data_IF_246949896837
#
_entry.id   IF_246949896837
#
_cell.length_a   1.000
_cell.length_b   1.000
_cell.length_c   1.000
_cell.angle_alpha   90.00
_cell.angle_beta   90.00
_cell.angle_gamma   90.00
#
_symmetry.space_group_name_H-M   'P 1'
#
loop_
_entity.id
_entity.type
_entity.pdbx_description
1 polymer ?
#
# COMPACT_ATOMS: atom_id res chain seq x y z
N UNK A 1 24.62 -12.41 -19.14
CA UNK A 1 23.97 -10.91 -19.11
C UNK A 1 22.98 -10.86 -18.35
N UNK A 2 22.98 -9.80 -17.42
CA UNK A 2 21.83 -9.83 -16.15
C UNK A 2 20.97 -9.20 -17.00
N UNK A 3 19.17 -9.77 -16.78
CA UNK A 3 18.12 -9.43 -17.67
C UNK A 3 17.05 -9.25 -16.23
N UNK A 4 16.12 -8.35 -16.81
CA UNK A 4 15.01 -7.66 -15.92
C UNK A 4 13.75 -9.09 -15.70
N UNK A 5 13.49 -9.41 -14.80
CA UNK A 5 13.11 -10.92 -14.02
C UNK A 5 11.65 -10.13 -13.28
N UNK A 6 10.59 -10.93 -13.17
CA UNK A 6 9.72 -10.27 -12.52
C UNK A 6 9.75 -10.42 -10.80
N UNK A 7 10.58 -10.90 -10.42
CA UNK A 7 10.86 -10.81 -9.03
C UNK A 7 11.28 -9.27 -8.38
N UNK A 8 11.62 -8.63 -10.26
CA UNK A 8 12.12 -6.86 -9.93
C UNK A 8 10.80 -6.13 -9.55
N UNK A 9 9.65 -6.28 -10.07
CA UNK A 9 8.19 -5.92 -9.52
C UNK A 9 7.72 -6.22 -8.39
N UNK A 10 8.15 -7.12 -7.75
CA UNK A 10 7.20 -7.77 -6.45
C UNK A 10 7.15 -7.46 -5.20
N UNK A 11 7.99 -6.10 -5.48
CA UNK A 11 7.97 -4.81 -3.99
C UNK A 11 8.95 -5.25 -2.87
N UNK A 12 9.72 -6.64 -2.73
CA UNK A 12 10.69 -7.16 -2.06
C UNK A 12 12.02 -6.50 -2.49
N UNK A 13 13.08 -7.44 -1.71
CA UNK A 13 14.46 -7.25 -2.08
C UNK A 13 15.05 -6.88 -3.37
N UNK A 14 14.62 -7.57 -4.50
CA UNK A 14 14.95 -7.70 -5.79
C UNK A 14 14.61 -6.34 -6.18
N UNK A 15 13.51 -6.29 -5.78
CA UNK A 15 12.85 -4.56 -6.81
C UNK A 15 14.04 -3.55 -5.96
N UNK A 16 13.69 -3.31 -4.55
CA UNK A 16 14.85 -2.43 -3.87
C UNK A 16 16.14 -2.07 -4.63
N UNK A 17 17.07 -3.48 -5.16
CA UNK A 17 17.92 -3.91 -5.22
C UNK A 17 18.41 -3.60 -6.91
N UNK A 18 16.97 -3.64 -7.79
CA UNK A 18 16.74 -2.91 -8.90
C UNK A 18 16.89 -1.18 -9.00
N UNK A 19 15.99 -0.54 -7.89
CA UNK A 19 16.10 0.64 -7.95
C UNK A 19 17.01 1.28 -7.41
N UNK A 20 17.95 0.83 -5.80
CA UNK A 20 19.15 2.06 -5.55
C UNK A 20 20.23 1.24 -6.97
N UNK A 21 20.51 0.44 -6.83
CA UNK A 21 21.27 -0.71 -8.17
C UNK A 21 21.35 0.44 -9.42
N UNK A 22 20.24 0.76 -10.08
CA UNK A 22 20.21 0.93 -11.59
C UNK A 22 19.38 2.37 -11.39
N UNK A 23 17.98 2.55 -11.08
CA UNK A 23 17.28 3.68 -11.36
C UNK A 23 18.20 4.90 -10.35
N UNK A 24 18.61 4.60 -9.73
CA UNK A 24 19.08 6.06 -8.94
C UNK A 24 20.23 6.43 -9.23
N UNK A 25 21.45 5.41 -9.96
CA UNK A 25 22.14 5.85 -10.97
C UNK A 25 22.40 6.88 -11.40
N UNK A 26 20.72 7.05 -12.14
CA UNK A 26 20.48 7.92 -13.27
C UNK A 26 19.64 9.34 -12.98
N UNK A 27 18.96 8.53 -12.00
CA UNK A 27 17.86 9.47 -11.70
C UNK A 27 17.54 10.11 -10.36
N UNK A 28 18.68 10.11 -9.46
CA UNK A 28 19.27 10.12 -8.20
C UNK A 28 19.12 12.00 -7.69
N UNK A 29 17.96 12.45 -7.11
CA UNK A 29 18.12 13.92 -6.23
C UNK A 29 17.51 13.74 -5.41
N UNK A 30 17.05 15.02 -4.60
CA UNK A 30 16.86 15.28 -3.15
C UNK A 30 15.65 14.49 -2.55
N UNK A 31 14.53 14.55 -3.87
CA UNK A 31 12.88 14.13 -3.87
C UNK A 31 13.00 12.41 -3.65
N UNK A 32 13.62 12.13 -4.78
CA UNK A 32 13.53 10.49 -4.74
C UNK A 32 14.55 10.16 -4.06
N UNK A 33 15.36 10.33 -3.50
CA UNK A 33 16.18 9.52 -2.79
C UNK A 33 16.08 9.36 -1.16
N UNK A 34 14.53 9.69 -1.03
CA UNK A 34 13.80 9.54 -0.42
C UNK A 34 12.42 8.10 -0.02
N UNK A 35 12.63 7.76 -0.70
CA UNK A 35 11.54 6.66 -0.78
C UNK A 35 10.73 6.74 -0.41
N UNK A 36 9.57 7.50 0.00
CA UNK A 36 8.46 7.91 0.45
C UNK A 36 7.25 7.47 -0.60
N UNK A 37 5.96 7.33 -0.88
CA UNK A 37 5.14 7.50 -0.94
C UNK A 37 4.73 7.89 -2.11
N UNK A 38 5.12 9.46 -1.36
CA UNK A 38 4.93 10.83 -2.51
C UNK A 38 6.59 11.90 -2.58
N UNK A 39 6.42 12.28 -3.32
CA UNK A 39 7.43 13.25 -3.70
C UNK A 39 6.57 14.62 -2.80
N UNK A 40 7.16 15.09 -1.33
CA UNK A 40 6.82 16.86 -1.07
C UNK A 40 7.88 17.66 -1.40
N UNK A 41 6.68 18.79 -2.37
CA UNK A 41 7.66 19.67 -3.20
C UNK A 41 7.18 20.67 -2.39
N UNK A 42 8.03 21.97 -1.84
CA UNK A 42 7.29 23.01 -1.59
C UNK A 42 7.25 24.19 -2.77
N UNK A 43 6.60 24.79 -2.84
CA UNK A 43 5.31 26.05 -3.89
C UNK A 43 5.37 27.28 -2.85
N UNK A 44 5.61 28.66 -3.84
CA UNK A 44 4.97 29.70 -3.42
C UNK A 44 3.64 29.52 -2.40
N UNK A 45 2.80 28.80 -2.27
CA UNK A 45 1.46 28.58 -1.94
C UNK A 45 1.10 27.60 -0.95
N UNK A 46 2.22 26.77 -0.46
CA UNK A 46 2.20 25.47 0.14
C UNK A 46 3.12 24.38 0.26
N UNK A 47 2.80 23.30 0.42
CA UNK A 47 3.75 22.27 0.00
C UNK A 47 2.52 21.37 -0.80
N UNK A 48 3.10 20.57 -1.51
CA UNK A 48 2.24 19.84 -2.54
C UNK A 48 2.82 18.34 -2.37
N UNK A 49 2.05 16.82 -2.32
CA UNK A 49 2.58 15.64 -2.50
C UNK A 49 2.46 15.32 -4.17
N UNK A 50 3.23 14.45 -4.53
CA UNK A 50 2.88 13.82 -5.66
C UNK A 50 3.22 12.44 -5.93
N UNK A 51 2.61 11.32 -6.39
CA UNK A 51 2.75 10.20 -6.83
C UNK A 51 2.75 10.06 -7.84
N UNK A 52 2.92 8.85 -8.47
CA UNK A 52 2.14 8.53 -9.52
C UNK A 52 2.38 6.47 -9.42
N UNK A 53 1.68 5.58 -9.81
CA UNK A 53 1.63 4.35 -9.82
C UNK A 53 1.29 3.63 -10.70
N UNK A 54 1.58 2.32 -11.45
CA UNK A 54 0.79 1.61 -12.62
C UNK A 54 0.52 0.33 -11.87
N UNK A 55 -0.96 -0.05 -12.36
CA UNK A 55 -1.41 -0.77 -12.18
C UNK A 55 -1.55 -2.15 -13.17
N UNK A 56 -1.53 -3.26 -13.11
CA UNK A 56 -0.92 -4.26 -13.62
C UNK A 56 -2.06 -5.57 -13.41
N UNK A 57 -2.77 -5.35 -11.78
CA UNK A 57 -3.47 -6.23 -11.70
C UNK A 57 -4.09 -7.45 -12.86
N UNK A 58 -3.70 -8.74 -12.25
CA UNK A 58 -4.71 -10.01 -12.88
C UNK A 58 -5.33 -10.90 -12.00
N UNK A 59 -6.94 -11.28 -12.09
CA UNK A 59 -7.52 -10.61 -12.70
C UNK A 59 -7.79 -9.30 -13.05
N UNK A 60 -8.43 -8.59 -14.05
CA UNK A 60 -8.77 -7.25 -14.05
C UNK A 60 -9.70 -6.61 -12.97
N UNK A 61 -10.80 -7.72 -12.78
CA UNK A 61 -11.86 -7.89 -12.32
C UNK A 61 -11.99 -8.85 -10.89
N UNK A 62 -12.38 -8.12 -9.92
CA UNK A 62 -12.08 -9.27 -8.53
C UNK A 62 -13.25 -9.33 -8.17
N UNK A 63 -13.32 -10.10 -6.75
CA UNK A 63 -14.08 -9.45 -5.42
C UNK A 63 -13.66 -8.45 -4.46
N UNK A 64 -14.64 -7.37 -4.76
CA UNK A 64 -13.93 -6.83 -4.37
C UNK A 64 -14.05 -4.83 -4.67
N UNK A 65 -13.27 -5.14 -5.88
CA UNK A 65 -13.20 -4.22 -6.85
C UNK A 65 -12.78 -4.79 -8.27
N UNK A 66 -12.07 -3.47 -9.04
CA UNK A 66 -11.16 -3.74 -10.26
C UNK A 66 -10.30 -3.00 -10.32
N UNK A 67 -9.14 -2.82 -11.96
CA UNK A 67 -8.47 -2.60 -12.10
C UNK A 67 -8.15 -0.54 -11.54
N UNK A 68 -9.68 -0.68 -12.46
CA UNK A 68 -9.92 0.96 -12.75
C UNK A 68 -10.66 1.57 -11.01
N UNK A 69 -10.83 0.64 -10.19
CA UNK A 69 -10.96 1.03 -8.96
C UNK A 69 -9.37 1.15 -8.51
N UNK A 70 -8.64 0.01 -8.09
CA UNK A 70 -7.44 0.12 -7.53
C UNK A 70 -6.88 1.41 -8.16
N UNK A 71 -6.83 1.21 -9.30
CA UNK A 71 -6.07 2.83 -9.98
C UNK A 71 -6.16 4.22 -9.26
N UNK A 72 -7.15 4.31 -8.56
CA UNK A 72 -7.80 5.70 -7.96
C UNK A 72 -7.47 5.22 -6.51
N UNK A 73 -7.61 4.21 -5.70
CA UNK A 73 -7.70 4.11 -4.46
C UNK A 73 -5.74 4.19 -3.97
N UNK A 74 -5.10 3.24 -4.80
CA UNK A 74 -3.88 3.38 -4.96
C UNK A 74 -3.21 4.37 -4.19
N UNK A 75 -3.46 5.60 -6.11
CA UNK A 75 -2.58 6.80 -6.02
C UNK A 75 -3.19 7.86 -4.64
N UNK A 76 -4.56 7.76 -4.47
CA UNK A 76 -5.10 8.35 -3.13
C UNK A 76 -4.68 7.75 -2.24
N UNK A 77 -4.25 6.61 -1.82
CA UNK A 77 -3.60 6.54 -0.79
C UNK A 77 -2.06 6.72 -0.74
N UNK A 78 -1.48 6.65 -1.32
CA UNK A 78 0.23 7.18 -1.64
C UNK A 78 -0.20 9.04 -1.20
N UNK A 79 -0.46 9.48 -1.39
CA UNK A 79 -1.39 10.79 -1.20
C UNK A 79 -1.50 11.20 0.61
N UNK A 80 -2.35 9.98 0.43
CA UNK A 80 -2.88 10.12 1.65
C UNK A 80 -2.13 10.01 3.40
N UNK A 81 -1.71 9.07 2.78
CA UNK A 81 0.03 8.43 4.09
C UNK A 81 0.69 9.12 3.90
N UNK A 82 1.12 10.28 2.87
CA UNK A 82 1.63 11.61 3.16
C UNK A 82 1.09 12.44 3.76
N UNK A 83 0.09 12.64 4.17
CA UNK A 83 -0.10 13.33 4.61
C UNK A 83 -1.16 14.38 3.85
N UNK A 84 -1.59 14.13 3.07
CA UNK A 84 -1.88 15.34 2.07
C UNK A 84 -3.17 14.79 0.52
N UNK A 85 -3.99 16.20 0.99
CA UNK A 85 -5.42 16.06 0.72
C UNK A 85 -5.65 15.79 -0.61
N UNK A 86 -5.74 14.73 -1.50
CA UNK A 86 -6.14 14.33 -3.06
C UNK A 86 -6.94 15.43 -3.43
N UNK A 87 -5.88 15.85 -4.40
CA UNK A 87 -7.09 17.10 -5.10
C UNK A 87 -7.25 16.72 -6.61
N UNK A 88 -5.77 16.19 -7.62
CA UNK A 88 -6.30 16.06 -9.22
C UNK A 88 -5.30 14.73 -8.81
N UNK A 89 -5.95 14.27 -10.14
CA UNK A 89 -5.44 13.02 -10.62
C UNK A 89 -5.34 13.07 -12.35
N UNK A 90 -4.10 12.42 -12.99
CA UNK A 90 -3.91 12.15 -14.42
C UNK A 90 -4.60 10.66 -14.43
N UNK A 91 -4.81 10.12 -15.44
CA UNK A 91 -5.33 9.09 -15.95
C UNK A 91 -4.57 8.42 -16.76
N UNK A 92 -3.50 7.22 -17.52
CA UNK A 92 -2.93 6.81 -18.47
C UNK A 92 -3.78 5.47 -18.73
N UNK A 93 -3.94 5.36 -20.00
CA UNK A 93 -4.56 4.15 -20.35
C UNK A 93 -3.66 3.26 -21.36
N UNK A 94 -3.00 2.32 -21.04
CA UNK A 94 -2.39 0.91 -22.72
C UNK A 94 -3.23 0.04 -22.54
N UNK A 95 -4.13 -0.20 -23.41
CA UNK A 95 -5.41 -1.03 -23.99
C UNK A 95 -5.20 -2.36 -24.79
N UNK A 96 -4.89 -3.27 -24.78
CA UNK A 96 -5.16 -4.43 -25.55
C UNK A 96 -6.68 -4.29 -27.19
N UNK A 97 -5.63 -4.14 -27.97
CA UNK A 97 -6.84 -4.63 -29.64
C UNK A 97 -7.60 -5.71 -28.99
N UNK A 98 -8.61 -5.02 -29.22
CA UNK A 98 -9.81 -6.72 -29.05
C UNK A 98 -10.48 -6.01 -27.73
N UNK A 99 -10.29 -5.61 -26.53
CA UNK A 99 -10.64 -5.64 -25.33
C UNK A 99 -11.75 -4.79 -25.35
N UNK A 100 -12.79 -5.32 -24.67
CA UNK A 100 -14.26 -5.12 -24.42
C UNK A 100 -14.61 -3.49 -24.07
N UNK A 101 -15.51 -2.89 -25.19
CA UNK A 101 -15.77 -1.48 -24.68
C UNK A 101 -16.50 -1.63 -23.30
N UNK A 102 -17.64 -2.56 -23.37
CA UNK A 102 -18.12 -2.88 -21.94
C UNK A 102 -17.28 -2.79 -20.54
N UNK A 103 -16.77 -3.87 -20.77
CA UNK A 103 -15.63 -4.01 -19.89
C UNK A 103 -14.56 -2.69 -19.31
N UNK A 104 -14.46 -1.76 -20.52
CA UNK A 104 -13.78 -0.84 -20.53
C UNK A 104 -14.59 0.58 -19.51
N UNK A 105 -15.78 0.41 -19.79
CA UNK A 105 -17.16 1.06 -19.10
C UNK A 105 -17.15 0.70 -18.01
N UNK A 106 -17.53 -0.44 -17.98
CA UNK A 106 -17.15 -1.23 -15.73
C UNK A 106 -16.08 -0.38 -15.25
N UNK A 107 -15.04 -0.40 -15.91
CA UNK A 107 -13.31 -0.24 -15.40
C UNK A 107 -14.06 2.01 -14.84
N UNK A 108 -14.50 2.53 -15.97
CA UNK A 108 -14.74 3.87 -15.89
C UNK A 108 -15.55 4.41 -14.88
N UNK A 109 -16.68 3.36 -14.68
CA UNK A 109 -17.64 3.93 -13.68
C UNK A 109 -17.17 3.39 -12.50
N UNK A 110 -16.28 2.71 -12.03
CA UNK A 110 -15.67 2.20 -10.44
C UNK A 110 -14.44 3.48 -10.32
N UNK A 111 -13.71 3.50 -11.55
CA UNK A 111 -12.98 4.70 -11.17
C UNK A 111 -14.19 6.11 -10.71
N UNK A 112 -14.94 6.37 -11.40
CA UNK A 112 -15.76 7.56 -10.70
C UNK A 112 -16.09 7.27 -9.67
N UNK A 113 -16.97 6.14 -9.18
CA UNK A 113 -17.36 6.05 -8.01
C UNK A 113 -16.32 6.24 -6.75
N UNK A 114 -15.33 5.75 -7.07
CA UNK A 114 -13.92 5.82 -6.04
C UNK A 114 -13.51 7.31 -6.47
N UNK A 115 -13.59 8.31 -7.10
CA UNK A 115 -12.90 9.82 -7.20
C UNK A 115 -14.34 10.21 -6.22
N UNK A 116 -14.99 9.98 -6.28
CA UNK A 116 -16.95 11.09 -5.78
C UNK A 116 -16.34 10.83 -4.54
N UNK A 117 -16.17 9.63 -3.80
CA UNK A 117 -15.87 9.13 -1.98
C UNK A 117 -14.59 10.08 -1.55
N UNK A 118 -13.85 10.48 -2.17
CA UNK A 118 -12.86 11.68 -1.80
C UNK A 118 -13.00 12.88 -2.41
N UNK A 119 -13.73 13.18 -2.87
CA UNK A 119 -13.75 14.54 -4.13
C UNK A 119 -12.60 14.66 -5.19
N UNK A 120 -11.59 13.66 -5.58
CA UNK A 120 -10.93 13.77 -6.32
C UNK A 120 -10.94 14.03 -7.37
N UNK A 121 -10.50 15.07 -8.50
CA UNK A 121 -10.83 14.55 -9.92
C UNK A 121 -9.75 14.24 -10.94
N UNK A 122 -10.34 13.07 -11.63
CA UNK A 122 -9.23 12.90 -13.01
C UNK A 122 -9.39 14.09 -13.90
N UNK A 123 -7.99 15.01 -13.99
CA UNK A 123 -8.53 16.05 -14.46
C UNK A 123 -7.15 16.09 -16.44
N UNK A 124 -6.90 15.61 -16.56
CA UNK A 124 -5.99 14.88 -17.46
C UNK A 124 -5.33 13.53 -18.11
N UNK A 125 -5.80 13.20 -19.34
CA UNK A 125 -4.99 11.71 -19.08
C UNK A 125 -4.74 11.10 -20.88
N UNK A 126 -4.16 10.44 -20.89
CA UNK A 126 -3.92 9.90 -22.35
C UNK A 126 -4.35 8.43 -22.40
N UNK A 127 -4.42 7.86 -23.97
CA UNK A 127 -5.00 6.75 -24.02
C UNK A 127 -4.06 6.09 -25.43
N UNK A 128 -3.56 4.80 -24.72
CA UNK A 128 -2.64 3.81 -26.46
C UNK A 128 -3.21 2.65 -26.29
N UNK A 129 -3.26 2.11 -27.73
CA UNK A 129 -3.63 1.01 -27.93
C UNK A 129 -2.94 0.09 -28.54
N UNK A 130 -2.20 -1.34 -27.52
CA UNK A 130 -1.48 -2.15 -28.40
C UNK A 130 -2.02 -2.91 -29.15
N UNK A 131 -1.44 -3.78 -30.13
CA UNK A 131 -1.64 -4.53 -31.16
C UNK A 131 -2.01 -5.87 -30.29
N UNK A 132 -2.78 -7.13 -30.34
CA UNK A 132 -3.21 -7.87 -29.75
C UNK A 132 -2.15 -9.06 -29.99
N UNK A 133 -2.37 -9.29 -28.45
CA UNK A 133 -1.31 -10.79 -27.93
C UNK A 133 -0.20 -9.95 -27.04
N UNK A 134 -0.08 -8.17 -26.98
CA UNK A 134 1.49 -7.90 -26.66
C UNK A 134 0.65 -7.09 -25.08
N UNK A 135 -0.49 -7.50 -24.71
CA UNK A 135 -0.47 -7.22 -22.85
C UNK A 135 -1.96 -8.05 -23.04
N UNK A 136 -2.18 -8.18 -21.79
CA UNK A 136 -3.36 -9.07 -21.45
C UNK A 136 -4.47 -7.70 -20.25
N UNK A 137 -5.33 -7.45 -22.00
CA UNK A 137 -6.22 -6.58 -21.28
C UNK A 137 -6.06 -5.04 -21.10
N UNK A 138 -5.83 -4.62 -20.22
CA UNK A 138 -5.30 -3.27 -19.88
C UNK A 138 -4.70 -2.90 -18.61
N UNK A 139 -3.21 -1.68 -18.91
CA UNK A 139 -2.47 -1.21 -17.36
C UNK A 139 -3.03 0.35 -17.28
N UNK A 140 -3.53 0.56 -16.18
CA UNK A 140 -3.39 2.23 -15.75
C UNK A 140 -2.48 2.43 -14.98
N UNK A 141 -2.05 3.48 -15.81
CA UNK A 141 -1.04 4.76 -14.76
C UNK A 141 -2.26 5.48 -14.40
N UNK A 142 -1.90 6.33 -12.89
CA UNK A 142 -2.50 7.29 -12.28
C UNK A 142 -0.91 7.81 -11.34
N UNK A 143 -1.11 9.39 -11.88
CA UNK A 143 -0.85 10.05 -11.33
C UNK A 143 -1.16 11.13 -10.11
N UNK A 144 -1.00 11.16 -8.99
CA UNK A 144 -2.28 12.23 -8.32
C UNK A 144 -1.17 13.67 -7.48
N UNK A 145 -1.82 14.09 -7.73
CA UNK A 145 -1.44 15.47 -6.75
C UNK A 145 -2.25 15.94 -5.06
N UNK A 146 -1.47 16.19 -4.92
CA UNK A 146 -2.47 16.96 -3.13
C UNK A 146 -2.06 17.89 -2.25
N UNK A 147 -2.51 18.68 -1.96
CA UNK A 147 -2.46 19.63 -0.85
C UNK A 147 -1.81 19.02 0.21
N UNK A 148 -0.67 19.27 0.48
CA UNK A 148 0.10 18.79 2.09
C UNK A 148 -1.21 19.71 3.44
N UNK A 149 -1.77 19.01 3.74
CA UNK A 149 -1.97 19.38 5.32
C UNK A 149 -1.04 18.68 6.66
N UNK A 150 -0.23 17.53 6.50
CA UNK A 150 0.07 17.72 7.73
C UNK A 150 1.99 17.39 7.05
N UNK A 151 2.68 17.73 7.95
CA UNK A 151 4.06 17.48 7.74
C UNK A 151 4.85 17.09 8.63
N UNK A 152 6.35 15.99 8.24
CA UNK A 152 7.04 15.30 9.12
C UNK A 152 6.81 14.03 8.87
N UNK A 153 5.98 13.14 8.27
CA UNK A 153 5.68 12.15 7.98
C UNK A 153 7.18 11.54 7.18
N UNK A 154 7.49 10.28 7.73
CA UNK A 154 8.51 9.92 6.92
C UNK A 154 9.58 8.29 7.83
N UNK A 155 9.46 7.53 6.84
CA UNK A 155 9.88 6.09 7.43
C UNK A 155 10.75 6.50 8.38
N UNK A 156 12.11 7.42 8.31
CA UNK A 156 12.39 7.91 8.68
C UNK A 156 12.80 8.45 9.96
N UNK A 157 11.50 8.76 10.77
CA UNK A 157 11.23 9.57 11.94
C UNK A 157 10.58 8.73 13.39
N UNK A 158 10.72 7.44 12.76
CA UNK A 158 10.48 6.58 14.18
C UNK A 158 11.26 6.67 15.25
N UNK A 159 10.93 7.09 16.74
CA UNK A 159 11.39 6.99 17.71
C UNK A 159 11.17 5.44 18.10
N UNK A 160 11.97 5.75 19.80
CA UNK A 160 11.88 4.31 20.38
C UNK A 160 10.32 4.54 21.40
N UNK A 161 9.53 3.92 21.42
CA UNK A 161 8.33 3.37 22.02
C UNK A 161 7.13 3.97 21.21
N UNK A 162 7.94 4.29 20.47
CA UNK A 162 6.49 4.36 18.86
C UNK A 162 6.04 3.26 19.02
N UNK A 163 3.97 3.65 19.49
CA UNK A 163 3.29 2.56 19.11
C UNK A 163 3.27 2.06 17.24
N UNK A 164 3.13 1.24 17.15
CA UNK A 164 2.72 0.49 15.42
C UNK A 164 1.52 0.30 15.63
N UNK A 165 0.70 0.68 14.19
CA UNK A 165 -1.07 0.74 14.22
C UNK A 165 -1.30 0.04 13.02
N UNK A 166 -2.12 -0.89 12.43
CA UNK A 166 -2.40 -1.06 11.16
C UNK A 166 -4.00 -1.06 11.95
N UNK A 167 -4.34 -0.30 10.66
CA UNK A 167 -5.75 0.46 10.16
C UNK A 167 -6.84 -0.77 10.29
N UNK A 168 -6.92 -2.03 9.92
CA UNK A 168 -7.77 -3.04 9.74
C UNK A 168 -6.74 -4.55 9.32
N UNK A 169 -7.58 -5.19 8.46
CA UNK A 169 -6.95 -7.11 8.74
C UNK A 169 -5.69 -6.49 7.34
N UNK A 170 -5.19 -7.87 7.42
CA UNK A 170 -3.94 -7.57 6.68
C UNK A 170 -4.13 -8.74 5.71
N UNK A 171 -3.76 -8.56 4.56
CA UNK A 171 -3.69 -9.86 3.20
C UNK A 171 -4.38 -10.09 2.47
N UNK A 172 -5.86 -9.02 2.94
CA UNK A 172 -7.34 -9.55 2.51
C UNK A 172 -7.25 -9.33 0.35
N UNK A 173 -6.45 -8.49 -0.06
CA UNK A 173 -6.07 -8.10 -1.44
C UNK A 173 -5.60 -9.13 -1.85
N UNK A 174 -3.88 -9.65 -1.42
CA UNK A 174 -3.02 -10.51 -2.02
C UNK A 174 -4.14 -11.86 -1.82
N UNK A 175 -4.75 -12.54 -0.96
CA UNK A 175 -5.29 -13.27 -0.60
C UNK A 175 -6.46 -13.74 -1.30
N UNK A 176 -7.53 -12.57 -1.80
CA UNK A 176 -8.43 -12.81 -2.91
C UNK A 176 -7.56 -13.16 -4.25
N UNK A 177 -6.84 -12.17 -4.52
CA UNK A 177 -6.25 -12.23 -6.34
C UNK A 177 -5.75 -13.96 -5.84
N UNK A 178 -5.19 -13.97 -5.02
CA UNK A 178 -4.54 -15.60 -5.28
C UNK A 178 -6.04 -16.80 -5.66
N UNK A 179 -7.32 -16.44 -4.30
CA UNK A 179 -8.08 -17.13 -4.14
C UNK A 179 -8.79 -17.56 -5.84
N UNK A 180 -9.01 -16.23 -6.58
CA UNK A 180 -9.56 -16.29 -7.88
C UNK A 180 -9.10 -16.73 -8.63
N UNK A 181 -7.44 -16.62 -9.05
CA UNK A 181 -6.47 -17.29 -9.83
C UNK A 181 -6.43 -18.71 -9.43
N UNK A 182 -6.47 -19.75 -8.58
CA UNK A 182 -6.55 -20.83 -8.02
C UNK A 182 -8.24 -21.63 -8.60
N UNK A 183 -9.25 -20.62 -8.87
CA UNK A 183 -10.16 -21.12 -9.10
C UNK A 183 -10.86 -21.26 -8.03
N UNK A 184 -10.68 -20.67 -6.62
CA UNK A 184 -10.91 -20.77 -4.81
C UNK A 184 -11.98 -20.02 -4.98
N UNK A 185 -12.14 -18.69 -5.52
CA UNK A 185 -12.55 -17.51 -5.09
C UNK A 185 -14.27 -17.69 -4.54
N UNK A 186 -15.06 -18.79 -5.28
CA UNK A 186 -16.24 -18.97 -5.32
C UNK A 186 -16.33 -19.72 -3.77
N UNK A 187 -15.21 -20.59 -3.36
CA UNK A 187 -15.63 -21.32 -2.10
C UNK A 187 -15.61 -20.88 -1.17
N UNK A 188 -14.75 -19.53 -1.25
CA UNK A 188 -14.10 -18.67 -0.09
C UNK A 188 -14.79 -17.12 -0.16
N UNK A 189 -15.27 -16.87 0.95
CA UNK A 189 -15.65 -15.70 0.90
C UNK A 189 -14.32 -14.71 1.62
N UNK A 190 -14.12 -14.10 0.63
CA UNK A 190 -12.80 -13.35 0.37
C UNK A 190 -12.63 -12.45 -0.86
N UNK A 191 -12.82 -11.35 0.12
CA UNK A 191 -13.15 -10.07 -0.73
C UNK A 191 -12.00 -8.95 -0.38
N UNK A 192 -11.27 -8.69 -1.92
CA UNK A 192 -9.94 -7.47 -1.57
C UNK A 192 -10.26 -6.20 -0.66
N UNK A 193 -9.36 -5.71 0.12
CA UNK A 193 -9.78 -4.44 1.08
C UNK A 193 -9.83 -3.13 0.04
N UNK A 194 -9.28 -3.21 -1.15
CA UNK A 194 -9.14 -2.22 -1.90
C UNK A 194 -10.37 -1.26 -1.53
N UNK A 195 -9.97 0.21 -1.45
CA UNK A 195 -10.15 1.55 -1.14
C UNK A 195 -9.95 2.81 -0.83
N UNK A 196 -10.19 3.69 -1.19
CA UNK A 196 -9.26 5.42 -0.72
C UNK A 196 -9.48 5.19 0.66
N UNK A 197 -8.58 5.79 1.37
CA UNK A 197 -7.97 6.07 2.80
C UNK A 197 -8.36 7.52 3.02
N UNK A 198 -8.15 8.02 2.43
CA UNK A 198 -8.32 9.63 2.81
C UNK A 198 -9.33 9.86 3.31
N UNK A 199 -10.44 9.22 3.66
CA UNK A 199 -11.94 10.31 4.65
C UNK A 199 -11.20 9.51 5.93
N UNK A 200 -10.88 8.37 5.92
CA UNK A 200 -10.75 7.57 7.21
C UNK A 200 -9.13 8.23 7.94
N UNK A 201 -8.30 8.54 6.88
CA UNK A 201 -6.79 8.93 7.73
C UNK A 201 -6.66 10.39 7.65
N UNK A 202 -7.59 11.52 7.13
CA UNK A 202 -8.18 12.85 7.43
C UNK A 202 -8.24 12.99 9.19
N UNK A 203 -9.42 12.04 9.07
CA UNK A 203 -9.72 11.76 11.00
C UNK A 203 -8.36 11.78 11.43
N UNK A 204 -7.67 11.02 11.50
CA UNK A 204 -6.28 10.30 12.38
C UNK A 204 -5.52 11.95 12.38
N UNK A 205 -5.50 12.77 11.02
CA UNK A 205 -4.43 13.77 11.09
C UNK A 205 -5.18 15.04 11.80
N UNK A 206 -6.16 14.98 11.68
CA UNK A 206 -7.25 15.96 12.34
C UNK A 206 -7.39 15.72 14.10
N UNK A 207 -7.11 14.61 14.52
CA UNK A 207 -7.10 14.08 15.92
C UNK A 207 -6.03 14.67 17.12
N UNK A 208 -5.29 15.59 16.35
CA UNK A 208 -4.35 16.23 17.44
C UNK A 208 -3.40 14.97 17.62
N UNK A 209 -2.57 13.72 17.48
CA UNK A 209 -2.31 12.87 17.86
C UNK A 209 -0.71 13.25 16.59
N UNK A 210 0.41 13.19 17.36
CA UNK A 210 1.96 13.35 16.73
C UNK A 210 1.93 11.78 15.95
N UNK A 211 2.10 12.11 14.58
CA UNK A 211 2.30 10.97 13.55
C UNK A 211 3.78 10.99 13.49
N UNK A 212 4.32 9.99 13.23
CA UNK A 212 5.50 10.31 12.83
C UNK A 212 6.21 9.35 11.61
N UNK A 213 4.71 8.39 11.43
CA UNK A 213 4.87 7.89 10.03
C UNK A 213 3.63 6.99 9.57
N UNK A 214 3.44 7.56 8.19
CA UNK A 214 2.44 6.05 7.75
C UNK A 214 2.76 5.66 6.27
N UNK A 215 2.35 4.54 5.87
CA UNK A 215 2.40 3.81 4.73
C UNK A 215 1.19 2.76 4.30
N UNK A 216 1.26 2.50 3.33
CA UNK A 216 0.18 1.51 2.75
C UNK A 216 0.95 0.01 2.64
N UNK A 217 0.97 -1.13 3.16
CA UNK A 217 0.82 -2.03 2.78
C UNK A 217 0.72 -2.61 1.11
N UNK A 218 0.60 -2.19 0.55
CA UNK A 218 1.02 -2.43 -0.84
C UNK A 218 1.63 -4.00 -1.27
N UNK A 219 2.81 -3.72 -2.18
CA UNK A 219 3.44 -4.30 -2.74
C UNK A 219 4.24 -5.17 -1.74
N UNK A 220 4.77 -6.40 -1.19
CA UNK A 220 5.71 -6.61 0.08
C UNK A 220 4.63 -7.03 1.54
N UNK A 221 3.44 -5.96 1.39
CA UNK A 221 2.54 -5.96 2.37
C UNK A 221 3.15 -5.57 4.16
N UNK A 222 2.98 -5.85 4.92
CA UNK A 222 3.01 -5.10 5.98
C UNK A 222 4.49 -5.67 6.47
N UNK A 223 4.93 -6.48 5.92
CA UNK A 223 7.14 -7.54 6.46
C UNK A 223 7.32 -6.43 6.01
N UNK A 224 7.10 -5.78 4.00
CA UNK A 224 8.05 -5.13 3.56
C UNK A 224 7.86 -3.24 4.21
N UNK A 225 6.77 -2.48 4.77
CA UNK A 225 6.68 -1.31 5.13
C UNK A 225 7.66 -1.45 6.55
N UNK A 226 7.36 -2.57 7.33
CA UNK A 226 8.29 -2.37 8.66
C UNK A 226 9.46 -2.61 8.58
N UNK A 227 10.02 -3.06 7.72
CA UNK A 227 11.50 -3.85 7.29
C UNK A 227 12.22 -2.49 6.69
N UNK A 228 11.27 -1.72 5.79
CA UNK A 228 12.18 -0.27 5.25
C UNK A 228 12.24 0.74 6.71
N UNK A 229 10.59 1.01 7.52
CA UNK A 229 10.88 1.55 8.45
C UNK A 229 11.97 1.46 9.42
N UNK A 230 11.90 0.18 9.80
CA UNK A 230 13.44 -0.27 10.63
C UNK A 230 14.80 0.29 10.04
N UNK A 231 14.66 -0.24 8.70
CA UNK A 231 16.15 0.41 7.87
C UNK A 231 16.21 1.98 7.79
N UNK A 232 15.34 2.71 7.50
CA UNK A 232 15.01 4.09 7.12
C UNK A 232 15.69 4.78 8.27
N UNK A 233 14.77 4.60 9.91
CA UNK A 233 15.26 5.12 10.94
C UNK A 233 16.04 4.44 11.60
N UNK A 234 16.63 3.39 11.21
CA UNK A 234 17.66 2.93 12.25
C UNK A 234 17.14 2.18 13.38
N UNK A 235 15.81 1.97 13.75
CA UNK A 235 15.54 1.25 14.86
C UNK A 235 15.11 -0.31 14.61
N UNK A 236 15.09 -1.24 16.16
CA UNK A 236 14.19 -1.84 15.82
C UNK A 236 12.76 -1.93 16.26
N UNK A 237 12.04 -3.05 15.29
CA UNK A 237 10.47 -2.61 15.85
C UNK A 237 10.37 -4.03 16.29
N UNK A 238 9.14 -4.53 17.54
CA UNK A 238 8.78 -5.72 17.75
C UNK A 238 7.22 -5.30 17.61
N UNK A 239 6.20 -6.39 17.08
CA UNK A 239 5.71 -6.98 16.70
C UNK A 239 4.87 -7.94 17.60
N UNK A 240 3.57 -7.77 18.05
CA UNK A 240 3.01 -9.15 18.83
C UNK A 240 2.21 -9.79 17.86
N UNK A 241 2.61 -11.38 16.99
CA UNK A 241 1.89 -11.66 16.23
C UNK A 241 0.94 -12.41 16.19
N UNK A 242 0.06 -11.90 17.66
CA UNK A 242 -1.47 -12.78 17.91
C UNK A 242 -2.01 -11.08 18.15
N UNK A 243 -1.43 -9.90 17.73
CA UNK A 243 -2.45 -8.50 17.77
C UNK A 243 -2.81 -8.17 16.38
N UNK A 244 -1.98 -8.31 15.57
CA UNK A 244 -1.82 -8.84 13.75
C UNK A 244 -3.43 -9.25 13.14
N UNK A 245 -4.45 -8.49 12.76
CA UNK A 245 -5.98 -8.65 12.61
C UNK A 245 -5.73 -9.42 11.09
N UNK A 246 -6.09 -10.53 11.18
CA UNK A 246 -6.40 -11.24 9.59
C UNK A 246 -7.45 -11.69 9.84
N UNK A 247 -8.23 -12.19 8.46
CA UNK A 247 -9.04 -12.82 8.22
C UNK A 247 -9.32 -14.14 8.35
N UNK A 248 -9.88 -15.06 8.90
CA UNK A 248 -10.44 -16.28 8.65
C UNK A 248 -9.70 -17.06 7.67
N UNK A 249 -10.04 -16.39 6.46
CA UNK A 249 -10.45 -17.05 4.82
C UNK A 249 -9.21 -16.57 4.61
N UNK A 250 -8.51 -15.47 5.15
CA UNK A 250 -6.79 -15.65 4.69
C UNK A 250 -6.02 -16.37 5.23
N UNK A 251 -6.52 -16.24 6.32
CA UNK A 251 -5.32 -17.12 6.72
C UNK A 251 -5.53 -18.31 6.34
N UNK A 252 -6.51 -19.00 6.52
CA UNK A 252 -7.00 -20.53 5.87
C UNK A 252 -6.21 -20.73 4.26
N UNK A 253 -5.87 -19.78 3.62
CA UNK A 253 -5.49 -19.47 2.16
C UNK A 253 -4.02 -19.49 2.29
N UNK A 254 -3.47 -18.87 3.48
CA UNK A 254 -2.07 -18.72 3.31
C UNK A 254 -1.34 -19.80 4.07
N UNK A 255 -2.14 -20.66 4.78
CA UNK A 255 -1.75 -22.20 5.62
C UNK A 255 -1.23 -23.08 4.43
N UNK A 256 -2.49 -23.10 3.34
CA UNK A 256 -2.79 -24.19 2.21
C UNK A 256 -1.52 -24.14 1.26
N UNK A 257 -1.30 -22.34 1.04
CA UNK A 257 -0.11 -22.27 0.30
C UNK A 257 1.03 -22.30 0.42
N UNK A 258 1.34 -22.57 1.66
CA UNK A 258 2.49 -22.06 2.39
C UNK A 258 3.01 -20.72 2.45
N UNK A 259 2.29 -19.41 2.49
CA UNK A 259 2.47 -18.29 2.53
C UNK A 259 2.52 -17.59 3.74
N UNK A 260 2.66 -16.55 3.66
CA UNK A 260 2.86 -15.45 5.13
C UNK A 260 1.69 -14.33 4.90
N UNK A 261 0.37 -14.10 5.92
CA UNK A 261 -0.19 -12.98 5.88
C UNK A 261 0.53 -11.79 5.55
N UNK A 262 1.24 -11.69 6.20
CA UNK A 262 2.09 -9.97 6.49
C UNK A 262 3.20 -9.77 5.17
N UNK A 263 2.97 -10.98 4.57
CA UNK A 263 3.93 -10.63 3.20
C UNK A 263 2.55 -10.02 1.75
N UNK A 264 1.60 -10.21 1.80
CA UNK A 264 0.22 -10.58 1.14
C UNK A 264 -0.10 -8.70 1.07
N UNK A 265 -0.45 -8.08 -0.23
CA UNK A 265 -0.69 -6.71 -0.45
C UNK A 265 -2.36 -7.03 0.10
N UNK A 266 -2.06 -5.72 0.57
CA UNK A 266 -3.76 -5.21 1.12
C UNK A 266 -3.47 -3.39 0.22
N UNK A 267 -4.71 -3.13 0.14
CA UNK A 267 -4.99 -2.34 -1.02
C UNK A 267 -5.85 -1.23 -0.50
N UNK A 268 -6.87 -1.12 1.01
CA UNK A 268 -7.02 -0.01 1.65
C UNK A 268 -7.18 -0.34 3.44
N UNK A 269 -5.27 -0.36 3.24
CA UNK A 269 -5.14 -0.56 4.51
C UNK A 269 -3.87 0.33 4.59
N UNK A 270 -3.66 1.17 5.77
CA UNK A 270 -2.53 1.80 6.40
C UNK A 270 -1.75 1.60 7.41
N UNK A 271 -0.19 1.56 7.69
CA UNK A 271 0.13 1.11 8.75
C UNK A 271 0.56 2.55 9.72
N UNK A 272 0.50 2.69 10.88
CA UNK A 272 1.19 4.13 11.36
C UNK A 272 1.71 3.94 12.53
N UNK A 273 3.14 4.67 12.82
CA UNK A 273 4.14 4.74 13.42
C UNK A 273 3.34 5.91 14.49
N UNK A 274 2.97 5.90 15.76
CA UNK A 274 2.62 7.14 16.23
C UNK A 274 3.35 7.57 17.76
N UNK A 275 3.74 8.50 18.58
CA UNK A 275 4.39 8.79 19.58
C UNK A 275 3.69 8.47 20.41
N UNK A 276 4.54 7.57 21.26
CA UNK A 276 3.98 7.04 22.49
C UNK A 276 3.08 7.90 23.78
N UNK A 277 1.81 7.37 23.87
CA UNK A 277 1.08 7.87 24.81
C UNK A 277 -0.33 8.37 23.77
N UNK A 278 -0.02 8.41 22.24
CA UNK A 278 -0.93 9.08 21.28
C UNK A 278 -1.84 8.02 20.85
N UNK A 279 -1.34 6.68 21.10
CA UNK A 279 -2.30 5.07 20.37
C UNK A 279 -3.57 5.26 20.68
N UNK A 280 -4.76 5.68 21.45
CA UNK A 280 -5.36 5.86 21.80
C UNK A 280 -6.10 6.36 21.09
N UNK A 281 -5.72 7.85 21.10
CA UNK A 281 -6.69 8.65 20.51
C UNK A 281 -6.60 8.08 18.58
N UNK A 282 -5.55 7.84 17.78
CA UNK A 282 -5.40 7.42 16.61
C UNK A 282 -6.48 6.17 16.79
N UNK A 283 -6.44 5.17 17.42
CA UNK A 283 -7.29 3.81 17.46
C UNK A 283 -8.56 4.19 17.83
N UNK A 284 -9.28 5.37 18.69
CA UNK A 284 -10.68 5.79 18.48
C UNK A 284 -11.05 6.62 17.60
N UNK A 285 -10.35 7.47 16.53
CA UNK A 285 -10.38 8.31 15.12
C UNK A 285 -10.77 6.93 14.35
N UNK A 286 -9.62 5.75 13.76
CA UNK A 286 -10.28 5.01 13.14
C UNK A 286 -11.11 4.32 13.39
N UNK A 287 -11.20 3.66 14.63
CA UNK A 287 -12.74 2.70 14.94
C UNK A 287 -13.87 3.72 14.42
N UNK A 288 -14.31 5.01 14.71
CA UNK A 288 -15.21 5.81 14.04
C UNK A 288 -15.81 5.44 12.83
N UNK A 289 -14.57 5.03 11.81
CA UNK A 289 -14.62 4.84 10.66
C UNK A 289 -14.98 3.43 10.22
N UNK A 290 -16.14 3.16 9.14
CA UNK A 290 -16.00 1.39 8.57
C UNK A 290 -15.13 0.86 8.63
N UNK A 291 -14.19 1.46 7.51
CA UNK A 291 -12.74 0.92 7.48
C UNK A 291 -12.04 0.92 7.96
N UNK A 292 -12.13 1.29 9.40
CA UNK A 292 -11.09 1.06 10.27
C UNK A 292 -11.55 0.34 11.47
N UNK A 293 -12.47 0.15 11.65
CA UNK A 293 -13.14 -0.77 12.60
C UNK A 293 -12.09 -2.34 13.33
N UNK A 294 -11.70 -2.88 12.00
CA UNK A 294 -10.58 -3.79 12.72
C UNK A 294 -8.98 -3.04 12.98
N UNK A 295 -8.92 -1.75 13.46
CA UNK A 295 -7.69 -1.70 13.42
C UNK A 295 -7.07 -1.88 15.00
N UNK A 296 -5.42 -1.97 14.97
CA UNK A 296 -5.13 -2.69 16.36
C UNK A 296 -3.54 -1.92 16.30
N UNK A 297 -3.10 -1.73 17.87
CA UNK A 297 -1.70 -1.51 18.06
C UNK A 297 -1.33 -2.76 18.08
N UNK A 298 -0.48 -3.47 16.85
CA UNK A 298 0.31 -4.77 16.75
C UNK A 298 1.78 -4.54 17.06
N UNK A 299 2.29 -3.59 18.01
CA UNK A 299 3.61 -3.50 17.92
C UNK A 299 4.50 -2.18 18.60
N UNK A 300 5.22 -2.01 18.90
CA UNK A 300 6.02 -0.65 19.39
C UNK A 300 7.55 -0.60 18.66
N UNK A 301 8.46 0.32 18.45
CA UNK A 301 9.70 0.59 18.14
C UNK A 301 10.20 0.01 19.52
N UNK A 302 11.34 -0.82 19.54
CA UNK A 302 11.80 -1.47 21.17
C UNK A 302 13.46 -0.72 20.91
N UNK A 303 14.03 -0.56 20.12
CA UNK A 303 15.59 0.48 20.05
C UNK A 303 16.04 0.81 19.20
N UNK A 304 17.25 1.40 19.35
CA UNK A 304 17.69 1.92 18.22
C UNK A 304 19.24 1.96 17.50
N UNK A 305 19.46 1.81 16.47
CA UNK A 305 20.69 0.72 16.77
C UNK A 305 20.68 -0.61 15.21
N UNK A 306 19.74 -1.21 15.54
CA UNK A 306 18.93 -2.69 14.97
C UNK A 306 18.17 -2.44 14.15
N UNK A 307 18.83 -2.57 12.60
CA UNK A 307 17.76 -2.24 11.74
C UNK A 307 16.96 -3.73 10.84
N UNK A 308 15.84 -3.93 12.11
CA UNK A 308 15.04 -5.20 11.58
C UNK A 308 13.78 -5.31 12.58
N UNK A 309 13.25 -6.29 11.83
CA UNK A 309 11.86 -6.26 12.64
C UNK A 309 11.61 -7.54 13.43
N UNK A 310 10.74 -7.59 14.32
CA UNK A 310 11.05 -8.79 15.48
C UNK A 310 9.93 -9.45 15.70
N UNK A 311 9.29 -10.28 15.24
CA UNK A 311 8.09 -10.91 15.94
C UNK A 311 7.85 -11.93 16.53
N UNK A 312 6.72 -11.01 17.81
CA UNK A 312 6.72 -12.12 19.10
C UNK A 312 5.86 -13.19 18.67
N UNK A 313 5.95 -13.91 19.39
CA UNK A 313 4.61 -15.25 19.25
C UNK A 313 3.82 -14.91 20.58
N UNK A 314 2.63 -15.67 20.86
CA UNK A 314 1.99 -15.54 21.98
C UNK A 314 3.20 -16.83 22.98
N UNK A 315 3.89 -17.23 22.99
CA UNK A 315 5.24 -17.85 23.67
C UNK A 315 6.00 -17.07 23.95
N UNK A 316 6.22 -16.16 23.59
CA UNK A 316 7.40 -15.21 24.25
C UNK A 316 8.77 -15.94 23.44
N UNK A 317 8.30 -16.39 22.16
CA UNK A 317 9.48 -16.17 21.16
C UNK A 317 9.17 -15.48 20.35
N UNK A 318 11.04 -15.10 20.17
CA UNK A 318 11.14 -14.22 19.24
C UNK A 318 11.56 -15.00 17.88
N UNK A 319 11.26 -14.01 16.53
CA UNK A 319 11.68 -14.45 15.52
C UNK A 319 11.76 -13.24 14.12
N UNK A 320 12.53 -13.07 13.65
CA UNK A 320 13.41 -12.13 12.62
C UNK A 320 11.86 -12.22 11.35
N UNK A 321 11.06 -11.01 11.35
CA UNK A 321 10.32 -10.98 10.52
C UNK A 321 11.03 -10.12 9.22
N UNK A 322 11.38 -10.91 8.00
CA UNK A 322 12.38 -11.24 6.79
C UNK A 322 11.45 -10.50 6.20
N UNK A 323 12.03 -9.59 5.37
CA UNK A 323 11.51 -8.87 4.33
C UNK A 323 10.87 -10.02 3.04
N UNK A 324 9.93 -9.61 2.18
CA UNK A 324 9.98 -10.52 1.00
C UNK A 324 10.44 -10.54 0.10
N UNK A 325 11.06 -11.65 -0.42
CA UNK A 325 12.13 -12.10 -1.24
C UNK A 325 11.51 -13.26 -2.18
N UNK A 326 12.08 -12.61 -4.03
CA UNK A 326 11.51 -13.55 -5.01
C UNK A 326 10.16 -13.18 -5.74
N UNK A 327 9.39 -13.76 -6.26
CA UNK A 327 8.69 -14.03 -6.92
C UNK A 327 7.60 -14.05 -6.50
N UNK A 328 6.20 -13.94 -5.28
CA UNK A 328 5.56 -14.07 -4.43
C UNK A 328 4.23 -13.79 -5.14
N UNK A 329 3.64 -12.97 -5.80
CA UNK A 329 2.61 -12.79 -6.64
C UNK A 329 2.59 -11.92 -7.62
N UNK A 330 3.16 -12.46 -8.95
CA UNK A 330 3.21 -11.52 -9.83
C UNK A 330 2.06 -10.88 -10.31
N UNK A 331 1.52 -9.87 -10.60
CA UNK A 331 0.73 -8.98 -11.16
C UNK A 331 -0.52 -8.89 -9.79
N UNK A 332 0.26 -8.61 -8.80
CA UNK A 332 -0.70 -8.25 -8.13
C UNK A 332 -1.92 -7.29 -8.00
N UNK A 333 -1.39 -6.41 -7.95
CA UNK A 333 -1.52 -4.79 -8.42
C UNK A 333 -1.43 -4.20 -9.51
#
# INVERSE_FOLDING_TARGET
>A
MKQILLAHGGGGEETRELIEGIFRRYLSNAFLDRFEDSAILDIPDGGIAFTTDSFTVSPLFFNGGNIGKLAVAGTVNDLSVMGARPLFLSAGFIIEEGFLIEDLERILQDMREETEKTGVMVVTGDTKIMPRGQLNGVIINTSGIGELLYRGLSASNLNIEDGIIVTGTVGDHGACILAEREGMGFELDISSDCASLWEILKEVLDSGAEIHAMRDPTRGGLAAVLNEWATASGTEIEILEHEIPVEGSVRGICELLGMETTHLASEGRAVIAVKNGDEGTVLDSLRNHPLGKGARLIGSVTDRGKKRVILRSPYNTRRIMEPPSGELLPRIC
#
